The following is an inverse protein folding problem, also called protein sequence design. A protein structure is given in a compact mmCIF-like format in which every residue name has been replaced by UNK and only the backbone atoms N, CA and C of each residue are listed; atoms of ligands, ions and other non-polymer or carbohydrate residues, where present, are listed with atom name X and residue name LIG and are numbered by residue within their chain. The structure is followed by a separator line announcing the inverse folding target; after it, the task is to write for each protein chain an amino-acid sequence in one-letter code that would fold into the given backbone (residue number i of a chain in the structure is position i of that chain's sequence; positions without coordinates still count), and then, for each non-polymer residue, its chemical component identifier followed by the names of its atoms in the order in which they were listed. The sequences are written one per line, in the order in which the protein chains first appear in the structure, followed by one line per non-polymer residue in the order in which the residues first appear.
data_IF_978948311854
#
_entry.id   IF_978948311854
#
_cell.length_a   1.000
_cell.length_b   1.000
_cell.length_c   1.000
_cell.angle_alpha   90.00
_cell.angle_beta   90.00
_cell.angle_gamma   90.00
#
_symmetry.space_group_name_H-M   'P 1'
#
loop_
_entity.id
_entity.type
_entity.pdbx_description
1 polymer ?
#
# COMPACT_ATOMS: atom_id res chain seq x y z
N UNK A 1 -2.23 8.03 -1.77
CA UNK A 1 -0.79 7.45 -2.20
C UNK A 1 0.59 7.04 -1.09
N UNK A 2 0.86 6.08 -1.57
CA UNK A 2 1.99 6.02 -0.78
C UNK A 2 3.32 6.34 -0.72
N UNK A 3 3.44 7.31 0.33
CA UNK A 3 5.09 8.22 0.44
C UNK A 3 6.34 7.22 0.85
N UNK A 4 6.99 7.36 0.10
CA UNK A 4 8.42 7.06 -0.11
C UNK A 4 8.77 7.61 1.35
N UNK A 5 9.69 6.69 1.93
CA UNK A 5 10.19 6.73 3.62
C UNK A 5 10.94 8.07 3.52
N UNK A 6 10.92 9.40 3.94
CA UNK A 6 12.08 10.31 3.78
C UNK A 6 13.42 10.11 4.67
N UNK A 7 14.57 10.09 3.97
CA UNK A 7 15.69 9.15 4.17
C UNK A 7 15.65 7.99 5.22
N UNK A 8 15.61 6.99 4.44
CA UNK A 8 15.52 5.89 5.14
C UNK A 8 17.18 5.48 5.66
N UNK A 9 17.72 5.18 6.66
CA UNK A 9 18.75 3.82 6.92
C UNK A 9 18.79 3.13 6.35
N UNK A 10 19.59 3.08 4.59
CA UNK A 10 20.00 2.18 4.11
C UNK A 10 21.17 1.78 4.20
N UNK A 11 20.92 0.07 5.04
CA UNK A 11 22.10 -0.58 4.85
C UNK A 11 22.70 -0.60 4.27
N UNK A 12 24.18 -1.00 4.29
CA UNK A 12 25.44 -0.97 3.03
C UNK A 12 24.88 -2.68 2.34
N UNK A 13 25.20 -2.76 1.49
CA UNK A 13 24.82 -3.73 0.56
C UNK A 13 25.92 -4.79 0.72
N UNK A 14 25.68 -6.63 1.16
CA UNK A 14 26.55 -6.97 1.25
C UNK A 14 28.04 -7.46 1.09
N UNK A 15 28.79 -7.60 1.71
CA UNK A 15 30.17 -7.95 1.47
C UNK A 15 30.23 -9.13 0.19
N UNK A 16 31.09 -8.17 -0.94
CA UNK A 16 30.68 -9.09 -2.24
C UNK A 16 31.65 -8.31 -3.11
N UNK A 17 32.01 -9.05 -4.66
CA UNK A 17 32.10 -8.26 -5.71
C UNK A 17 31.69 -7.04 -5.86
N UNK A 18 32.71 -5.60 -6.94
CA UNK A 18 32.03 -5.00 -6.91
C UNK A 18 30.22 -4.98 -7.89
N UNK A 19 29.41 -4.42 -6.84
CA UNK A 19 28.18 -4.26 -7.13
C UNK A 19 27.85 -3.64 -8.22
N UNK A 20 26.85 -4.43 -9.24
CA UNK A 20 26.82 -3.16 -10.23
C UNK A 20 26.48 -2.26 -10.21
N UNK A 21 26.13 -1.09 -11.17
CA UNK A 21 25.35 0.27 -10.48
C UNK A 21 23.79 0.21 -10.72
N UNK A 22 23.04 -0.85 -11.31
CA UNK A 22 21.78 -1.06 -11.37
C UNK A 22 20.90 -1.90 -10.07
N UNK A 23 21.96 -2.39 -9.26
CA UNK A 23 21.76 -2.88 -8.37
C UNK A 23 21.86 -1.99 -7.15
N UNK A 24 22.92 -1.06 -7.34
CA UNK A 24 22.73 0.13 -6.05
C UNK A 24 21.66 0.87 -5.83
N UNK A 25 21.51 1.20 -7.35
CA UNK A 25 20.03 1.92 -7.65
C UNK A 25 19.11 1.30 -6.85
N UNK A 26 18.44 0.28 -7.17
CA UNK A 26 17.23 -0.65 -6.90
C UNK A 26 17.43 -0.71 -5.27
N UNK A 27 18.92 -0.85 -4.80
CA UNK A 27 19.16 -1.35 -3.14
C UNK A 27 18.36 0.37 -2.91
N UNK A 28 18.95 1.22 -2.88
CA UNK A 28 18.21 2.63 -2.98
C UNK A 28 17.14 2.86 -3.19
N UNK A 29 16.40 2.76 -3.62
CA UNK A 29 14.93 2.43 -4.07
C UNK A 29 13.88 1.77 -2.62
N UNK A 30 14.28 0.12 -2.79
CA UNK A 30 13.52 -0.67 -2.06
C UNK A 30 13.75 -0.55 -0.60
N UNK A 31 14.86 0.44 -0.19
CA UNK A 31 14.86 0.72 1.11
C UNK A 31 13.89 2.21 1.30
N UNK A 32 13.95 2.91 0.12
CA UNK A 32 12.73 3.88 0.24
C UNK A 32 11.30 3.59 0.56
N UNK A 33 10.95 2.24 0.07
CA UNK A 33 9.92 1.52 0.14
C UNK A 33 9.01 2.11 1.46
N UNK A 34 8.15 2.74 1.48
CA UNK A 34 6.92 2.47 2.70
C UNK A 34 6.66 0.90 3.39
N UNK A 35 7.01 0.14 3.15
CA UNK A 35 7.26 -1.11 3.94
C UNK A 35 8.64 -1.31 4.87
N UNK A 36 9.27 -0.65 4.31
CA UNK A 36 10.92 -0.92 5.20
C UNK A 36 10.83 -0.31 6.87
N UNK A 37 9.60 0.34 7.36
CA UNK A 37 9.77 0.25 9.20
C UNK A 37 8.71 -1.10 8.97
N UNK A 38 8.05 -1.99 8.42
CA UNK A 38 7.55 -3.01 9.22
C UNK A 38 8.64 -4.34 8.58
N UNK A 39 9.98 -4.27 8.40
CA UNK A 39 10.49 -5.05 7.99
C UNK A 39 11.57 -6.29 9.07
N UNK A 40 10.93 -7.29 9.32
CA UNK A 40 11.53 -7.72 10.25
C UNK A 40 13.49 -8.08 9.93
N UNK A 41 14.19 -8.87 10.76
CA UNK A 41 15.50 -8.84 10.25
C UNK A 41 15.21 -10.28 9.10
N UNK A 42 14.23 -10.87 9.07
CA UNK A 42 14.31 -11.90 7.81
C UNK A 42 14.06 -11.37 6.83
N UNK A 43 13.24 -10.22 6.82
CA UNK A 43 12.83 -9.62 5.72
C UNK A 43 14.44 -8.90 4.93
N UNK A 44 15.40 -8.32 5.76
CA UNK A 44 16.69 -8.04 5.80
C UNK A 44 17.03 -9.03 4.73
N UNK A 45 17.57 -10.43 5.60
CA UNK A 45 18.52 -11.61 4.84
C UNK A 45 17.63 -11.44 3.58
N UNK A 46 16.44 -11.51 3.52
CA UNK A 46 15.78 -11.87 1.94
C UNK A 46 16.37 -10.82 1.19
N UNK A 47 16.13 -9.53 1.58
CA UNK A 47 16.60 -8.48 0.98
C UNK A 47 18.35 -8.92 -0.08
N UNK A 48 18.68 -9.12 1.26
CA UNK A 48 20.12 -9.91 0.86
C UNK A 48 20.34 -10.82 -0.37
N UNK A 49 19.75 -12.12 0.10
CA UNK A 49 19.90 -12.76 -0.64
C UNK A 49 19.02 -12.40 -2.16
N UNK A 50 18.23 -11.41 -2.56
CA UNK A 50 17.66 -10.55 -3.73
C UNK A 50 18.55 -9.81 -4.12
N UNK A 51 19.46 -9.19 -3.82
CA UNK A 51 20.36 -8.33 -3.95
C UNK A 51 21.42 -9.28 -4.86
N UNK A 52 21.99 -10.13 -3.98
CA UNK A 52 22.96 -11.27 -4.57
C UNK A 52 22.13 -12.19 -6.11
N UNK A 53 21.13 -12.08 -5.95
CA UNK A 53 20.25 -13.23 -7.05
C UNK A 53 20.28 -12.12 -8.17
N UNK A 54 19.78 -10.67 -8.07
CA UNK A 54 19.71 -9.75 -8.90
C UNK A 54 21.52 -9.14 -9.61
N UNK A 55 22.53 -9.67 -8.88
CA UNK A 55 23.82 -9.61 -9.47
C UNK A 55 24.31 -10.48 -10.65
N UNK A 56 23.51 -11.87 -9.80
CA UNK A 56 23.94 -12.88 -10.77
C UNK A 56 22.77 -13.03 -12.17
N UNK A 57 21.88 -12.42 -12.10
CA UNK A 57 21.09 -12.24 -12.90
C UNK A 57 20.74 -11.04 -14.06
N UNK A 58 22.30 -9.95 -13.68
CA UNK A 58 22.38 -9.25 -14.63
C UNK A 58 24.03 -9.43 -15.16
N UNK A 59 24.58 -10.53 -14.51
CA UNK A 59 25.97 -10.92 -15.02
C UNK A 59 25.46 -11.24 -16.62
N UNK A 60 26.54 -10.72 -17.79
CA UNK A 60 26.75 -11.06 -19.10
C UNK A 60 26.89 -12.60 -19.55
N UNK A 61 27.42 -13.55 -18.12
CA UNK A 61 28.02 -14.72 -18.45
C UNK A 61 27.03 -15.94 -18.08
N UNK A 62 25.83 -14.78 -17.12
CA UNK A 62 24.54 -15.58 -16.79
C UNK A 62 23.78 -16.26 -18.09
N UNK A 63 23.81 -17.86 -18.35
CA UNK A 63 23.28 -18.02 -19.18
C UNK A 63 21.30 -17.52 -19.15
N UNK A 64 20.70 -17.85 -20.32
CA UNK A 64 19.52 -17.51 -20.44
C UNK A 64 18.76 -18.87 -19.64
N UNK A 65 18.60 -19.63 -19.63
CA UNK A 65 17.82 -20.79 -18.65
C UNK A 65 18.38 -20.53 -17.06
N UNK A 66 19.13 -20.03 -16.97
CA UNK A 66 19.35 -19.65 -15.51
C UNK A 66 18.74 -18.42 -15.26
N UNK A 67 18.76 -17.06 -16.25
CA UNK A 67 18.15 -16.03 -15.83
C UNK A 67 16.81 -16.40 -15.50
N UNK A 68 15.83 -17.70 -16.42
CA UNK A 68 14.45 -17.46 -15.96
C UNK A 68 14.59 -18.10 -14.62
N UNK A 69 15.17 -18.78 -13.90
CA UNK A 69 15.07 -19.58 -13.16
C UNK A 69 15.36 -18.54 -11.72
N UNK A 70 16.27 -17.74 -11.95
CA UNK A 70 16.74 -16.23 -11.17
C UNK A 70 15.57 -15.48 -11.13
N UNK A 71 15.02 -14.98 -12.23
CA UNK A 71 14.28 -14.01 -12.37
C UNK A 71 12.92 -14.55 -11.41
N UNK A 72 12.46 -16.24 -11.55
CA UNK A 72 11.21 -16.28 -10.59
C UNK A 72 11.57 -16.48 -9.27
N UNK A 73 12.94 -16.29 -8.54
CA UNK A 73 12.92 -16.55 -7.00
C UNK A 73 13.06 -15.26 -6.95
N UNK A 74 13.70 -14.30 -7.39
CA UNK A 74 13.21 -12.72 -7.09
C UNK A 74 12.20 -12.06 -6.87
N UNK A 75 11.68 -12.26 -8.17
CA UNK A 75 10.05 -11.77 -7.80
C UNK A 75 9.26 -12.88 -6.52
N UNK A 76 9.74 -13.89 -6.39
CA UNK A 76 9.10 -14.49 -5.09
C UNK A 76 9.88 -13.94 -3.96
N UNK A 77 11.07 -13.51 -3.84
CA UNK A 77 11.43 -12.50 -2.21
C UNK A 77 11.27 -10.92 -2.53
N UNK A 78 11.45 -10.57 -3.77
CA UNK A 78 10.27 -9.70 -3.95
C UNK A 78 8.83 -9.24 -2.82
N UNK A 79 8.35 -10.21 -3.60
CA UNK A 79 6.93 -10.48 -2.81
C UNK A 79 6.67 -10.31 -1.46
N UNK A 80 7.88 -11.97 -1.03
CA UNK A 80 7.33 -11.90 0.70
C UNK A 80 8.03 -9.68 1.16
N UNK A 81 8.88 -9.66 0.19
CA UNK A 81 8.76 -8.35 1.32
C UNK A 81 8.04 -7.42 0.86
N UNK A 82 6.92 -7.18 0.54
CA UNK A 82 5.83 -6.43 -0.17
C UNK A 82 6.24 -5.34 -1.22
N UNK A 83 7.40 -5.78 -1.93
CA UNK A 83 7.61 -4.76 -3.11
C UNK A 83 7.26 -5.11 -4.42
N UNK A 84 5.94 -5.25 -4.46
CA UNK A 84 5.16 -6.12 -5.15
C UNK A 84 3.64 -4.97 -4.96
N UNK A 85 3.14 -4.40 -6.28
CA UNK A 85 2.08 -3.81 -5.67
C UNK A 85 0.55 -5.26 -5.11
N UNK A 86 1.14 -5.85 -5.88
CA UNK A 86 0.11 -7.25 -5.58
C UNK A 86 0.26 -7.80 -3.87
N UNK A 87 1.31 -7.92 -3.96
CA UNK A 87 1.95 -8.29 -2.58
C UNK A 87 1.24 -7.06 -1.60
N UNK A 88 1.88 -6.14 -1.85
CA UNK A 88 0.77 -4.44 -0.81
C UNK A 88 -0.46 -5.14 -0.69
N UNK A 89 -1.17 -5.06 -1.61
CA UNK A 89 -2.65 -5.41 -1.66
C UNK A 89 -2.91 -7.02 -0.43
N UNK A 90 -2.10 -7.12 -0.76
CA UNK A 90 -2.29 -8.95 -0.68
C UNK A 90 -1.92 -9.24 1.21
N UNK A 91 -1.21 -7.92 1.58
CA UNK A 91 -0.79 -7.79 2.84
C UNK A 91 -1.82 -6.93 3.72
N UNK A 92 -2.27 -6.48 2.86
CA UNK A 92 -3.86 -5.25 3.61
C UNK A 92 -3.10 -4.10 3.99
N UNK A 93 -2.22 -3.73 3.35
CA UNK A 93 -1.46 -2.54 4.14
C UNK A 93 -2.47 -1.16 3.69
N UNK A 94 -3.01 -1.55 1.98
CA UNK A 94 -3.53 0.04 1.61
C UNK A 94 -5.15 0.14 2.11
N UNK A 95 -5.73 -0.83 3.49
CA UNK A 95 -6.82 -0.64 4.22
C UNK A 95 -6.32 -0.57 5.37
N UNK A 96 -5.32 -0.64 6.23
CA UNK A 96 -5.24 -0.38 7.31
C UNK A 96 -5.21 0.93 7.40
N UNK A 97 -4.64 1.65 6.37
CA UNK A 97 -4.10 3.08 6.53
C UNK A 97 -5.51 3.65 6.34
N UNK A 98 -6.12 3.35 5.75
CA UNK A 98 -8.06 3.80 5.36
C UNK A 98 -8.64 4.05 6.63
N UNK A 99 -8.19 2.92 7.43
CA UNK A 99 -9.10 2.80 8.79
C UNK A 99 -8.19 3.54 9.98
N UNK A 100 -6.83 3.94 9.84
CA UNK A 100 -6.50 4.47 10.76
C UNK A 100 -6.38 6.01 10.05
N UNK A 101 -6.89 6.50 8.90
CA UNK A 101 -7.43 7.71 8.62
C UNK A 101 -8.72 8.00 9.17
N UNK A 102 -9.54 7.13 8.52
CA UNK A 102 -10.43 7.10 9.47
C UNK A 102 -11.01 7.50 11.18
N UNK A 103 -10.17 6.57 11.53
CA UNK A 103 -10.09 6.83 12.70
C UNK A 103 -9.34 7.96 13.42
N UNK A 104 -8.31 8.34 12.74
CA UNK A 104 -7.82 9.58 12.92
C UNK A 104 -8.91 10.92 12.93
N UNK A 105 -9.88 10.87 11.99
CA UNK A 105 -10.59 11.72 10.95
C UNK A 105 -11.56 11.99 12.19
N UNK A 106 -12.09 10.62 12.51
CA UNK A 106 -13.50 10.29 13.40
C UNK A 106 -13.04 10.78 15.18
N UNK A 107 -11.49 10.56 15.50
CA UNK A 107 -11.20 11.26 17.29
C UNK A 107 -11.18 12.93 17.28
N UNK A 108 -10.87 13.66 15.63
CA UNK A 108 -10.70 15.22 15.84
C UNK A 108 -12.26 15.73 15.53
N UNK A 109 -13.21 15.13 15.08
CA UNK A 109 -14.81 15.21 15.48
C UNK A 109 -15.30 14.98 16.63
N UNK A 110 -14.81 14.01 17.07
CA UNK A 110 -15.19 13.75 18.73
C UNK A 110 -14.41 14.64 19.27
N UNK A 111 -13.56 14.86 18.94
CA UNK A 111 -12.46 16.24 20.25
C UNK A 111 -13.43 17.63 19.94
N UNK A 112 -13.49 18.03 19.02
CA UNK A 112 -14.54 19.25 18.55
C UNK A 112 -15.91 19.49 18.91
N UNK A 113 -16.60 18.78 19.67
CA UNK A 113 -18.06 18.56 20.44
C UNK A 113 -18.05 19.34 21.45
N UNK A 114 -17.82 20.27 21.90
CA UNK A 114 -18.39 20.98 23.06
C UNK A 114 -18.75 22.31 22.37
N UNK A 115 -19.77 22.33 21.62
CA UNK A 115 -20.46 23.77 21.64
C UNK A 115 -21.78 23.16 21.32
N UNK A 116 -22.64 23.93 22.23
CA UNK A 116 -23.95 23.22 22.55
C UNK A 116 -25.20 23.12 21.57
N UNK A 117 -25.58 22.16 21.68
CA UNK A 117 -27.34 21.92 20.50
C UNK A 117 -28.05 23.02 20.64
N UNK A 118 -28.36 24.13 19.91
CA UNK A 118 -29.47 24.98 19.63
C UNK A 118 -30.44 23.99 18.59
N UNK A 119 -31.25 23.95 19.06
CA UNK A 119 -32.68 22.69 18.21
C UNK A 119 -33.45 23.69 17.03
N UNK A 120 -33.13 23.34 15.74
CA UNK A 120 -33.94 23.41 15.05
C UNK A 120 -34.91 22.24 14.70
N UNK A 121 -36.12 22.91 14.31
CA UNK A 121 -37.36 22.54 14.12
C UNK A 121 -37.40 20.92 13.22
N UNK A 122 -38.16 19.85 13.02
CA UNK A 122 -38.35 19.25 12.01
C UNK A 122 -38.90 19.75 11.57
N UNK A 123 -38.49 20.05 10.04
CA UNK A 123 -39.78 19.98 8.64
C UNK A 123 -39.77 18.20 8.06
N UNK A 124 -40.89 17.83 8.60
CA UNK A 124 -40.92 16.19 8.47
C UNK A 124 -41.46 17.11 6.42
N UNK A 125 -40.26 16.24 5.77
CA UNK A 125 -40.86 16.62 4.27
C UNK A 125 -41.34 15.19 3.91
N UNK A 126 -42.71 15.27 3.17
CA UNK A 126 -43.20 14.43 2.84
C UNK A 126 -42.82 13.90 2.19
N UNK A 127 -42.81 12.03 2.23
CA UNK A 127 -42.19 10.93 1.04
C UNK A 127 -42.44 11.48 -0.42
N UNK A 128 -42.05 11.69 -1.10
CA UNK A 128 -42.17 11.97 -2.56
C UNK A 128 -42.85 10.62 -3.65
N UNK A 129 -42.69 9.57 -2.66
CA UNK A 129 -43.43 8.42 -3.37
C UNK A 129 -44.97 8.34 -2.95
N UNK A 130 -45.37 8.64 -1.82
CA UNK A 130 -46.73 8.96 -1.77
C UNK A 130 -47.84 10.18 -2.68
N UNK A 131 -46.87 11.20 -2.83
CA UNK A 131 -47.62 12.25 -3.65
C UNK A 131 -48.07 11.71 -5.13
N UNK A 132 -47.58 10.44 -5.41
CA UNK A 132 -47.65 10.12 -7.42
C UNK A 132 -48.88 8.92 -6.83
N UNK A 133 -49.28 8.73 -6.04
CA UNK A 133 -50.13 7.36 -5.36
C UNK A 133 -51.56 8.49 -5.70
N UNK A 134 -51.94 9.64 -5.11
CA UNK A 134 -53.24 10.30 -5.23
C UNK A 134 -53.48 10.69 -6.37
N UNK A 135 -52.74 10.97 -7.38
CA UNK A 135 -52.68 11.85 -8.75
C UNK A 135 -53.01 10.85 -9.70
N UNK A 136 -53.29 9.76 -9.93
CA UNK A 136 -53.31 8.42 -10.36
C UNK A 136 -54.61 8.28 -9.72
N UNK A 137 -55.64 8.51 -9.26
CA UNK A 137 -56.55 7.69 -8.69
C UNK A 137 -58.06 8.67 -9.40
N UNK A 138 -57.93 10.04 -9.67
CA UNK A 138 -58.69 10.65 -10.53
C UNK A 138 -58.63 10.68 -12.29
N UNK A 139 -58.02 9.56 -12.75
CA UNK A 139 -58.15 10.07 -14.18
C UNK A 139 -58.70 8.82 -14.66
N UNK A 140 -59.39 7.96 -14.06
CA UNK A 140 -60.38 6.55 -14.83
C UNK A 140 -61.78 7.43 -14.42
N UNK A 141 -62.27 7.66 -15.59
CA UNK A 141 -63.38 8.03 -15.34
C UNK A 141 -63.91 8.40 -16.82
#
# INVERSE_FOLDING_TARGET
MLKPVKNPTIPALPAGPDWYPQIEAWWRRAWSSPMVPEWTESDVDTMYLAAKLMQEFWSPETSANVCKNLAAEIRQLLAQCGLTPMSRRSLQWEIERVDEAQARGNARRSGTSSAPAKSAAAKRKVDPRVARRERNLHSVG
#
